data_IF_634645481845
#
_entry.id   IF_634645481845
#
_cell.length_a   1.000
_cell.length_b   1.000
_cell.length_c   1.000
_cell.angle_alpha   90.00
_cell.angle_beta   90.00
_cell.angle_gamma   90.00
#
_symmetry.space_group_name_H-M   'P 1'
#
loop_
_entity.id
_entity.type
_entity.pdbx_description
1 polymer ?
#
# COMPACT_ATOMS: atom_id res chain seq x y z
N UNK A 1 -30.32 -10.25 11.68
CA UNK A 1 -29.06 -8.96 12.48
C UNK A 1 -30.20 -8.17 13.60
N UNK A 2 -29.51 -7.63 14.79
CA UNK A 2 -30.49 -6.98 15.03
C UNK A 2 -31.02 -4.87 14.58
N UNK A 3 -31.95 -4.59 14.68
CA UNK A 3 -32.12 -3.67 13.67
C UNK A 3 -31.51 -2.01 13.77
N UNK A 4 -30.81 -2.21 15.05
CA UNK A 4 -29.94 -0.99 15.66
C UNK A 4 -28.76 -1.10 14.56
N UNK A 5 -28.70 -2.00 14.16
CA UNK A 5 -26.94 -2.42 13.44
C UNK A 5 -27.04 -1.72 11.96
N UNK A 6 -27.87 -2.09 11.98
CA UNK A 6 -28.46 -1.49 10.40
C UNK A 6 -28.60 -0.26 9.67
N UNK A 7 -28.69 0.64 10.89
CA UNK A 7 -28.38 2.28 10.96
C UNK A 7 -27.42 2.85 10.76
N UNK A 8 -27.13 3.44 10.25
CA UNK A 8 -25.93 4.49 10.19
C UNK A 8 -25.48 5.91 10.13
N UNK A 9 -24.12 6.66 9.96
CA UNK A 9 -24.58 7.89 9.72
C UNK A 9 -23.43 7.87 8.71
N UNK A 10 -23.59 8.45 7.86
CA UNK A 10 -22.57 8.83 6.46
C UNK A 10 -21.93 10.38 6.82
N UNK A 11 -20.23 10.44 6.80
CA UNK A 11 -19.75 11.66 7.33
C UNK A 11 -18.93 12.11 6.19
N UNK A 12 -19.04 12.99 5.22
CA UNK A 12 -18.70 13.07 4.13
C UNK A 12 -17.10 14.19 4.32
N UNK A 13 -16.18 13.55 3.94
CA UNK A 13 -14.85 13.88 4.36
C UNK A 13 -14.42 14.85 3.09
N UNK A 14 -13.82 16.26 2.57
CA UNK A 14 -13.45 16.66 1.79
C UNK A 14 -12.45 16.05 1.47
N UNK A 15 -12.10 15.95 -0.10
CA UNK A 15 -10.94 15.19 -0.77
C UNK A 15 -9.63 16.17 -0.71
N UNK A 16 -9.82 17.76 -0.03
CA UNK A 16 -9.01 18.39 -0.19
C UNK A 16 -8.35 18.76 -2.11
N UNK A 17 -9.36 18.84 -2.90
CA UNK A 17 -9.37 18.78 -4.38
C UNK A 17 -10.69 19.57 -5.07
N UNK A 18 -10.40 20.33 -5.69
CA UNK A 18 -11.28 20.67 -6.60
C UNK A 18 -12.00 21.51 -5.45
N UNK A 19 -13.50 22.01 -6.47
CA UNK A 19 -14.64 22.53 -5.37
C UNK A 19 -15.19 22.27 -4.55
N UNK A 20 -15.36 22.93 -3.51
CA UNK A 20 -15.91 22.64 -2.20
C UNK A 20 -17.54 22.55 -2.21
N UNK A 21 -18.03 23.05 -3.22
CA UNK A 21 -19.22 23.08 -3.55
C UNK A 21 -20.01 21.14 -4.51
N UNK A 22 -18.80 20.81 -4.85
CA UNK A 22 -18.80 19.61 -5.79
C UNK A 22 -19.15 18.17 -4.78
N UNK A 23 -20.38 17.60 -4.85
CA UNK A 23 -20.12 16.38 -3.94
C UNK A 23 -19.29 15.20 -4.43
N UNK A 24 -18.92 15.23 -5.82
CA UNK A 24 -18.01 14.18 -6.22
C UNK A 24 -16.56 14.65 -5.08
N UNK A 25 -16.63 15.82 -5.01
CA UNK A 25 -14.91 16.14 -3.92
C UNK A 25 -14.63 15.48 -2.73
N UNK A 26 -16.15 14.96 -2.59
CA UNK A 26 -15.94 13.94 -0.83
C UNK A 26 -15.86 12.61 -1.20
N UNK A 27 -15.41 12.23 -0.01
CA UNK A 27 -15.39 10.37 0.28
C UNK A 27 -16.22 10.56 1.30
N UNK A 28 -17.38 9.99 1.52
CA UNK A 28 -18.92 9.57 2.34
C UNK A 28 -18.19 8.28 3.48
N UNK A 29 -17.76 8.37 4.43
CA UNK A 29 -17.07 7.34 5.75
C UNK A 29 -18.52 6.99 6.34
N UNK A 30 -19.00 5.88 6.38
CA UNK A 30 -19.91 5.33 7.44
C UNK A 30 -19.47 4.61 8.33
N UNK A 31 -20.32 5.39 9.00
CA UNK A 31 -20.07 4.97 10.65
C UNK A 31 -21.23 4.33 11.44
N UNK A 32 -20.63 2.51 11.56
CA UNK A 32 -21.55 1.88 11.58
C UNK A 32 -21.26 1.55 13.64
N UNK A 33 -22.60 0.44 14.10
CA UNK A 33 -22.30 0.19 14.90
C UNK A 33 -20.89 -0.46 15.45
N UNK A 34 -20.49 -0.15 16.59
CA UNK A 34 -19.02 -1.19 17.05
C UNK A 34 -19.10 -2.36 16.93
N UNK A 35 -20.14 -3.02 17.08
CA UNK A 35 -20.54 -4.06 17.50
C UNK A 35 -20.61 -5.09 16.06
N UNK A 36 -21.70 -4.51 15.17
CA UNK A 36 -21.50 -5.01 14.12
C UNK A 36 -20.23 -4.77 13.12
N UNK A 37 -19.01 -4.54 13.69
CA UNK A 37 -18.10 -4.72 13.00
C UNK A 37 -17.07 -5.86 13.82
N UNK A 38 -17.30 -5.72 14.93
CA UNK A 38 -16.77 -7.15 15.51
C UNK A 38 -17.35 -8.29 15.00
N UNK A 39 -18.82 -8.00 14.59
CA UNK A 39 -19.25 -9.30 13.64
C UNK A 39 -18.68 -9.52 12.43
N UNK A 40 -18.34 -8.38 11.65
CA UNK A 40 -18.22 -8.12 10.30
C UNK A 40 -16.47 -8.97 10.56
N UNK A 41 -15.53 -8.60 11.19
CA UNK A 41 -14.50 -9.37 11.89
C UNK A 41 -14.62 -10.63 11.80
N UNK A 42 -15.58 -11.37 12.56
CA UNK A 42 -15.98 -12.95 13.24
C UNK A 42 -15.93 -13.52 11.84
N UNK A 43 -16.71 -12.96 10.95
CA UNK A 43 -17.51 -13.23 9.30
C UNK A 43 -16.20 -13.28 8.43
N UNK A 44 -15.42 -11.92 8.28
CA UNK A 44 -14.14 -11.68 7.67
C UNK A 44 -12.76 -13.24 7.71
N UNK A 45 -12.66 -13.42 9.29
CA UNK A 45 -11.80 -14.62 9.49
C UNK A 45 -12.11 -15.84 9.30
N UNK A 46 -13.30 -15.81 9.03
CA UNK A 46 -13.77 -17.21 8.73
C UNK A 46 -14.17 -17.74 7.12
N UNK A 47 -14.28 -16.48 6.32
CA UNK A 47 -13.91 -16.50 5.02
C UNK A 47 -12.62 -16.17 4.18
N UNK A 48 -12.16 -15.97 5.05
CA UNK A 48 -10.49 -16.00 4.65
C UNK A 48 -9.75 -17.46 5.07
N UNK A 49 -10.58 -18.45 5.76
CA UNK A 49 -10.27 -19.81 5.63
C UNK A 49 -10.15 -20.42 4.42
N UNK A 50 -11.57 -19.92 3.63
CA UNK A 50 -12.50 -20.67 2.62
C UNK A 50 -12.01 -20.02 1.40
N UNK A 51 -11.69 -19.01 1.49
CA UNK A 51 -11.64 -17.75 -0.24
C UNK A 51 -9.87 -17.98 -0.57
N UNK A 52 -9.43 -18.73 -1.64
CA UNK A 52 -7.99 -18.16 -1.47
C UNK A 52 -8.47 -16.91 -2.55
N UNK A 53 -7.87 -16.06 -2.74
CA UNK A 53 -7.32 -14.52 -3.59
C UNK A 53 -6.06 -14.36 -3.94
N UNK A 54 -6.52 -14.56 -5.56
CA UNK A 54 -5.01 -14.17 -6.48
C UNK A 54 -3.26 -13.66 -5.99
N UNK A 55 -2.71 -14.05 -6.43
CA UNK A 55 -1.00 -13.79 -6.26
C UNK A 55 -1.52 -11.99 -6.48
N UNK A 56 -2.04 -11.88 -7.44
CA UNK A 56 -1.93 -10.60 -8.03
C UNK A 56 -2.56 -9.13 -7.28
N UNK A 57 -3.52 -9.60 -6.50
CA UNK A 57 -4.20 -8.53 -5.97
C UNK A 57 -3.15 -8.36 -4.51
N UNK A 58 -2.66 -7.08 -3.85
CA UNK A 58 -1.57 -6.82 -2.90
C UNK A 58 -2.21 -5.87 -2.04
N UNK A 59 -3.67 -5.22 -2.34
CA UNK A 59 -4.80 -4.44 -1.71
C UNK A 59 -5.58 -5.54 -0.39
N UNK A 60 -5.67 -5.47 0.71
CA UNK A 60 -5.85 -5.76 1.71
C UNK A 60 -5.70 -7.92 1.77
N UNK A 61 -4.29 -7.49 1.29
CA UNK A 61 -4.24 -9.22 1.63
C UNK A 61 -3.40 -9.56 3.27
N UNK A 62 -3.04 -10.49 3.69
CA UNK A 62 -2.12 -10.32 4.78
C UNK A 62 -0.68 -10.80 4.27
N UNK A 63 0.06 -10.23 4.59
CA UNK A 63 1.82 -10.37 4.05
C UNK A 63 2.02 -9.56 3.39
N UNK A 64 0.87 -8.99 2.56
CA UNK A 64 0.93 -8.02 1.36
C UNK A 64 1.13 -6.64 2.14
N UNK A 65 1.87 -5.52 1.12
CA UNK A 65 1.67 -4.50 1.44
C UNK A 65 2.32 -3.87 0.12
N UNK A 66 1.68 -2.08 0.15
CA UNK A 66 2.32 -0.92 -1.05
C UNK A 66 3.77 -1.27 -1.06
N UNK A 67 4.41 -1.24 -0.55
CA UNK A 67 6.46 -1.68 -0.66
C UNK A 67 6.26 -2.43 -1.68
N UNK A 68 5.50 -3.77 -1.90
CA UNK A 68 5.88 -5.19 -2.37
C UNK A 68 5.31 -4.65 -3.75
N UNK A 69 4.09 -4.07 -4.24
CA UNK A 69 3.39 -3.78 -5.18
C UNK A 69 4.64 -2.60 -6.10
N UNK A 70 4.81 -1.60 -5.18
CA UNK A 70 5.36 -0.42 -5.75
C UNK A 70 7.06 -1.19 -6.23
N UNK A 71 7.47 -2.28 -5.15
CA UNK A 71 8.78 -2.14 -5.18
C UNK A 71 8.84 -3.04 -7.02
N UNK A 72 8.14 -4.09 -7.12
CA UNK A 72 7.71 -4.92 -8.17
C UNK A 72 7.72 -4.17 -9.59
N UNK A 73 6.59 -3.34 -9.71
CA UNK A 73 6.57 -2.20 -10.62
C UNK A 73 7.79 -1.64 -11.13
N UNK A 74 8.47 -1.16 -9.89
CA UNK A 74 9.88 -0.49 -10.36
C UNK A 74 11.03 -1.18 -11.03
N UNK A 75 10.92 -2.48 -10.33
CA UNK A 75 12.04 -3.75 -10.84
C UNK A 75 11.68 -4.26 -11.83
N UNK A 76 10.44 -3.93 -12.50
CA UNK A 76 10.12 -4.11 -14.09
C UNK A 76 10.81 -3.03 -15.04
N UNK A 77 9.89 -1.85 -14.60
CA UNK A 77 10.84 -0.78 -14.95
C UNK A 77 12.62 -0.95 -15.32
N UNK A 78 13.00 -0.60 -14.24
CA UNK A 78 14.56 -0.96 -14.44
C UNK A 78 14.90 -1.84 -15.49
N UNK A 79 14.53 -2.91 -15.15
CA UNK A 79 15.04 -4.07 -16.18
C UNK A 79 15.13 -3.40 -17.33
N UNK A 80 13.63 -3.35 -17.89
CA UNK A 80 13.16 -3.04 -19.48
C UNK A 80 14.16 -1.71 -19.77
N UNK A 81 14.42 -0.69 -18.69
CA UNK A 81 15.41 0.44 -19.07
C UNK A 81 16.99 -0.09 -19.47
N UNK A 82 17.22 -0.96 -18.42
CA UNK A 82 19.02 -1.04 -18.24
C UNK A 82 18.81 -1.90 -19.89
N UNK A 83 17.85 -3.10 -20.02
CA UNK A 83 17.90 -4.09 -21.69
C UNK A 83 17.64 -2.47 -22.99
N UNK A 84 17.52 -1.70 -22.99
CA UNK A 84 16.93 -0.59 -23.92
C UNK A 84 15.93 -1.04 -24.26
N UNK A 85 15.02 -1.65 -23.93
CA UNK A 85 13.61 -2.28 -24.69
C UNK A 85 12.43 -1.41 -23.96
N UNK A 86 11.23 -1.37 -24.49
CA UNK A 86 9.78 -0.64 -24.39
C UNK A 86 9.46 -1.33 -23.31
N UNK A 87 8.86 -0.57 -22.43
CA UNK A 87 7.83 -1.46 -21.42
C UNK A 87 6.55 -0.15 -21.29
N UNK A 88 4.99 -0.53 -21.58
CA UNK A 88 4.22 0.07 -21.74
C UNK A 88 3.58 -0.31 -20.02
N UNK A 89 3.29 0.68 -19.23
CA UNK A 89 2.33 0.58 -18.08
C UNK A 89 1.03 1.44 -18.15
N UNK A 90 -0.32 0.72 -18.14
CA UNK A 90 -1.44 1.41 -18.19
C UNK A 90 -1.81 1.54 -16.15
N UNK A 91 -1.91 2.61 -15.71
CA UNK A 91 -2.47 2.83 -14.41
C UNK A 91 -3.99 2.80 -14.53
N UNK A 92 -5.04 2.20 -14.33
CA UNK A 92 -6.35 2.04 -14.29
C UNK A 92 -7.19 2.53 -12.58
N UNK A 93 -7.89 3.52 -12.78
CA UNK A 93 -8.25 3.65 -11.78
C UNK A 93 -9.88 3.30 -11.88
N UNK A 94 -10.94 2.81 -10.81
CA UNK A 94 -12.18 2.54 -11.18
C UNK A 94 -12.88 3.81 -10.67
N UNK A 95 -13.92 4.10 -11.28
CA UNK A 95 -15.04 5.18 -10.52
C UNK A 95 -15.70 5.08 -9.31
N UNK A 96 -15.87 5.20 -8.18
CA UNK A 96 -16.00 5.14 -7.10
C UNK A 96 -16.71 3.38 -6.75
N UNK A 97 -15.60 2.76 -6.55
CA UNK A 97 -16.32 1.27 -6.54
C UNK A 97 -17.08 1.20 -5.74
N UNK A 98 -16.75 1.19 -4.22
CA UNK A 98 -17.56 0.83 -2.97
C UNK A 98 -18.43 1.12 -3.45
N UNK A 99 -18.98 2.22 -4.54
CA UNK A 99 -20.65 3.07 -4.04
C UNK A 99 -21.10 2.30 -5.34
N UNK A 100 -20.46 1.60 -6.08
CA UNK A 100 -20.89 0.78 -7.55
C UNK A 100 -20.99 -0.76 -7.78
N UNK A 101 -20.64 -1.35 -7.18
CA UNK A 101 -20.72 -3.05 -6.64
C UNK A 101 -22.03 -3.08 -6.75
N UNK A 102 -22.64 -3.52 -7.64
CA UNK A 102 -24.02 -4.10 -7.73
C UNK A 102 -24.33 -5.46 -6.51
N UNK A 103 -24.94 -5.39 -5.41
CA UNK A 103 -24.87 -6.69 -4.38
C UNK A 103 -25.38 -8.25 -5.35
N UNK A 104 -26.16 -8.36 -6.01
CA UNK A 104 -26.24 -9.60 -7.16
C UNK A 104 -25.22 -10.44 -7.54
N UNK A 105 -23.89 -9.16 -8.10
CA UNK A 105 -22.53 -9.54 -8.48
C UNK A 105 -21.76 -9.88 -7.32
N UNK A 106 -22.09 -9.36 -6.21
CA UNK A 106 -21.07 -9.29 -4.92
C UNK A 106 -21.82 -10.83 -4.50
N UNK A 107 -22.97 -11.29 -4.36
CA UNK A 107 -23.31 -12.37 -3.96
C UNK A 107 -23.01 -13.70 -5.02
N UNK A 108 -22.86 -13.28 -6.45
CA UNK A 108 -22.29 -14.36 -7.32
C UNK A 108 -21.47 -14.47 -7.08
N UNK A 109 -20.26 -13.63 -6.67
CA UNK A 109 -18.59 -13.67 -6.75
C UNK A 109 -18.63 -15.09 -5.20
N UNK A 110 -18.98 -14.38 -4.12
CA UNK A 110 -18.75 -15.15 -3.09
C UNK A 110 -19.05 -16.52 -2.85
N UNK A 111 -20.35 -17.02 -4.03
CA UNK A 111 -20.63 -18.30 -4.16
C UNK A 111 -19.72 -18.97 -5.04
N UNK A 112 -19.20 -17.96 -6.27
CA UNK A 112 -18.40 -18.63 -7.28
C UNK A 112 -17.15 -19.25 -6.80
N UNK A 113 -16.12 -18.08 -5.50
CA UNK A 113 -15.51 -18.60 -4.63
C UNK A 113 -15.14 -19.49 -4.01
N UNK A 114 -16.25 -20.58 -4.10
CA UNK A 114 -16.92 -21.96 -2.98
C UNK A 114 -17.20 -21.13 -1.74
N UNK A 115 -17.63 -19.93 -1.57
CA UNK A 115 -18.10 -19.65 0.07
C UNK A 115 -19.67 -20.42 0.33
N UNK A 116 -20.02 -20.85 1.32
CA UNK A 116 -21.43 -21.73 1.67
C UNK A 116 -22.46 -21.15 2.10
N UNK A 117 -23.58 -21.14 1.28
CA UNK A 117 -24.58 -19.97 0.97
C UNK A 117 -25.00 -19.81 2.54
N UNK A 118 -24.98 -20.74 3.99
CA UNK A 118 -24.79 -20.45 5.39
C UNK A 118 -24.54 -18.72 5.61
N UNK A 119 -22.76 -18.74 4.71
CA UNK A 119 -22.26 -17.05 4.50
C UNK A 119 -22.56 -16.35 3.96
N UNK A 120 -22.99 -16.85 3.12
CA UNK A 120 -23.56 -15.36 1.72
C UNK A 120 -25.09 -15.04 2.37
N UNK A 121 -25.86 -15.80 3.20
CA UNK A 121 -26.91 -15.14 3.57
C UNK A 121 -26.44 -14.53 4.66
N UNK A 122 -25.65 -15.06 5.69
CA UNK A 122 -25.25 -13.94 6.60
C UNK A 122 -24.67 -12.50 6.13
N UNK A 123 -23.78 -12.07 4.99
CA UNK A 123 -23.61 -11.17 4.55
C UNK A 123 -24.84 -10.53 3.80
N UNK A 124 -25.56 -11.37 3.11
CA UNK A 124 -27.22 -10.81 2.57
C UNK A 124 -27.56 -9.68 3.83
N UNK A 125 -27.94 -10.73 4.70
CA UNK A 125 -28.52 -10.29 5.84
C UNK A 125 -27.57 -8.84 6.53
N UNK A 126 -26.62 -8.66 6.31
CA UNK A 126 -25.78 -7.53 6.63
C UNK A 126 -25.98 -6.06 5.93
N UNK A 127 -25.94 -6.35 4.61
CA UNK A 127 -26.59 -5.44 3.78
C UNK A 127 -28.01 -5.27 3.64
N UNK A 128 -28.53 -5.93 3.40
CA UNK A 128 -30.39 -5.49 3.78
C UNK A 128 -31.20 -4.63 4.96
N UNK A 129 -31.62 -4.10 3.58
CA UNK A 129 -32.49 -3.20 4.98
C UNK A 129 -31.60 -2.35 5.60
N UNK A 130 -30.35 -1.76 5.25
CA UNK A 130 -29.66 -1.29 5.85
C UNK A 130 -29.85 0.83 5.45
N UNK A 131 -29.75 1.25 6.34
CA UNK A 131 -30.10 2.70 6.44
C UNK A 131 -29.22 4.02 6.89
N UNK A 132 -29.47 4.48 6.03
CA UNK A 132 -28.41 5.98 6.72
C UNK A 132 -28.93 7.49 6.85
N UNK A 133 -28.24 8.03 7.42
CA UNK A 133 -28.42 9.43 7.29
C UNK A 133 -26.67 10.10 7.18
N UNK A 134 -26.87 11.45 6.28
CA UNK A 134 -25.64 12.35 6.36
C UNK A 134 -25.77 12.88 7.38
N UNK A 135 -24.65 13.14 8.26
CA UNK A 135 -24.36 13.78 9.30
C UNK A 135 -23.36 15.04 8.15
N UNK A 136 -23.75 16.21 8.26
CA UNK A 136 -23.23 17.67 7.64
C UNK A 136 -22.93 18.65 8.95
N UNK A 137 -22.13 19.81 8.32
CA UNK A 137 -21.86 21.05 9.70
C UNK A 137 -23.28 21.32 9.72
N UNK A 138 -24.34 21.34 9.21
CA UNK A 138 -26.05 22.05 9.66
C UNK A 138 -26.62 21.22 10.52
N UNK A 139 -26.42 20.02 10.46
CA UNK A 139 -27.17 18.84 11.25
C UNK A 139 -27.08 17.81 10.21
N UNK A 140 -28.07 16.95 10.84
CA UNK A 140 -28.17 15.11 10.26
C UNK A 140 -29.24 15.52 9.20
N UNK A 141 -29.28 14.75 7.92
CA UNK A 141 -30.41 15.11 6.69
C UNK A 141 -31.65 13.67 7.29
N UNK A 142 -32.67 13.78 6.70
CA UNK A 142 -33.58 12.44 6.93
C UNK A 142 -32.92 10.93 6.61
N UNK A 143 -33.52 10.21 6.65
CA UNK A 143 -33.02 8.59 6.18
C UNK A 143 -33.15 8.40 5.17
N UNK A 144 -32.32 7.59 4.45
CA UNK A 144 -32.18 6.88 3.00
C UNK A 144 -31.78 5.59 3.15
N UNK A 145 -32.44 4.95 2.30
CA UNK A 145 -32.09 3.37 1.85
C UNK A 145 -30.73 3.14 1.06
N UNK A 146 -30.13 2.35 1.65
CA UNK A 146 -28.91 2.55 0.99
C UNK A 146 -28.97 0.92 -0.13
N UNK A 147 -29.31 0.56 -1.49
CA UNK A 147 -29.41 -0.14 -2.00
C UNK A 147 -28.35 -1.00 -3.17
N UNK A 148 -27.53 -0.05 -3.05
CA UNK A 148 -26.29 -0.75 -4.02
C UNK A 148 -24.79 -0.47 -3.06
N UNK A 149 -23.94 -1.09 -3.43
CA UNK A 149 -22.45 -0.51 -3.03
C UNK A 149 -22.34 -1.68 -1.75
N UNK A 150 -20.57 -1.56 -1.35
CA UNK A 150 -19.89 -1.90 -0.31
C UNK A 150 -20.22 -0.81 1.02
N UNK A 151 -20.05 -1.33 2.09
CA UNK A 151 -20.27 0.06 3.01
C UNK A 151 -18.92 0.63 3.36
N UNK A 152 -18.54 1.88 3.19
CA UNK A 152 -17.34 2.11 3.01
C UNK A 152 -16.71 2.83 4.60
N UNK A 153 -15.85 1.66 5.52
CA UNK A 153 -15.96 1.72 6.81
C UNK A 153 -16.35 0.73 7.82
N UNK A 154 -16.78 -0.20 6.92
CA UNK A 154 -17.17 -1.70 7.09
C UNK A 154 -15.77 -2.48 7.18
N UNK A 155 -15.34 -3.23 8.74
CA UNK A 155 -14.50 -4.32 8.39
C UNK A 155 -14.47 -5.57 7.93
N UNK A 156 -15.58 -5.80 6.99
CA UNK A 156 -15.61 -6.52 5.93
C UNK A 156 -15.41 -6.18 4.28
N UNK A 157 -16.08 -5.13 4.34
CA UNK A 157 -16.24 -4.67 2.76
C UNK A 157 -14.85 -4.62 1.68
N UNK A 158 -13.90 -4.30 2.60
CA UNK A 158 -12.33 -4.54 1.83
C UNK A 158 -12.31 -5.65 1.65
N UNK A 159 -12.25 -7.21 2.43
CA UNK A 159 -12.46 -8.24 1.50
C UNK A 159 -13.32 -8.87 0.74
N UNK A 160 -14.51 -8.35 1.08
CA UNK A 160 -15.85 -8.71 -0.02
C UNK A 160 -15.56 -8.26 -1.05
N UNK A 161 -15.07 -7.10 -1.70
CA UNK A 161 -14.19 -6.20 -2.52
C UNK A 161 -13.20 -6.97 -3.25
N UNK A 162 -12.40 -7.82 -2.38
CA UNK A 162 -10.91 -8.52 -3.11
C UNK A 162 -11.54 -9.71 -3.84
N UNK A 163 -12.35 -10.21 -3.38
CA UNK A 163 -13.35 -11.55 -4.07
C UNK A 163 -14.16 -11.02 -4.82
N UNK A 164 -14.88 -9.98 -5.37
CA UNK A 164 -15.40 -9.40 -6.52
C UNK A 164 -14.14 -9.18 -7.46
N UNK A 165 -13.22 -8.09 -7.17
CA UNK A 165 -11.81 -8.42 -8.16
C UNK A 165 -11.17 -9.39 -8.47
N UNK A 166 -11.49 -10.50 -7.57
CA UNK A 166 -10.69 -11.91 -7.78
C UNK A 166 -11.65 -12.32 -8.93
N UNK A 167 -12.20 -12.56 -8.90
CA UNK A 167 -13.35 -13.28 -9.90
C UNK A 167 -13.69 -12.79 -11.08
N UNK A 168 -13.28 -10.91 -10.85
CA UNK A 168 -13.57 -10.42 -12.33
C UNK A 168 -12.46 -10.75 -12.67
N UNK A 169 -11.46 -10.56 -12.16
CA UNK A 169 -9.34 -10.67 -12.95
C UNK A 169 -9.79 -11.78 -13.57
N UNK A 170 -9.72 -12.69 -12.98
CA UNK A 170 -9.71 -14.41 -13.05
C UNK A 170 -9.46 -14.35 -15.14
N UNK A 171 -10.19 -13.53 -15.62
CA UNK A 171 -10.18 -14.18 -17.60
C UNK A 171 -8.94 -13.52 -17.79
N UNK A 172 -8.66 -11.97 -17.12
CA UNK A 172 -7.83 -11.01 -18.04
C UNK A 172 -6.27 -10.78 -17.07
N UNK A 173 -5.70 -11.29 -16.30
CA UNK A 173 -5.20 -10.92 -14.96
C UNK A 173 -3.82 -11.78 -15.85
N UNK A 174 -3.00 -10.89 -15.88
CA UNK A 174 -1.71 -12.23 -16.10
C UNK A 174 -0.49 -12.44 -14.88
N UNK A 175 0.41 -13.12 -14.78
CA UNK A 175 1.50 -12.85 -13.47
C UNK A 175 1.73 -11.83 -13.18
N UNK A 176 1.90 -11.79 -12.41
CA UNK A 176 2.42 -10.39 -11.51
C UNK A 176 4.06 -10.71 -11.69
N UNK A 177 5.17 -9.79 -12.42
CA UNK A 177 4.51 -8.10 -12.20
C UNK A 177 3.83 -7.61 -13.64
N UNK A 178 3.05 -8.08 -14.67
CA UNK A 178 2.49 -7.98 -15.88
C UNK A 178 1.11 -7.37 -15.22
N UNK A 179 0.36 -7.81 -14.37
CA UNK A 179 -0.77 -6.92 -13.36
C UNK A 179 -0.46 -7.09 -12.03
N UNK A 180 -0.76 -5.89 -11.73
CA UNK A 180 -1.04 -5.51 -10.22
C UNK A 180 -1.95 -4.96 -9.85
N UNK A 181 -2.74 -5.66 -8.83
CA UNK A 181 -3.77 -5.14 -8.24
C UNK A 181 -3.40 -4.61 -6.70
N UNK A 182 -3.85 -3.15 -6.59
CA UNK A 182 -4.13 -3.05 -5.41
C UNK A 182 -5.46 -2.56 -4.91
N UNK A 183 -6.50 -2.88 -4.24
CA UNK A 183 -7.41 -2.81 -4.20
C UNK A 183 -8.61 -2.07 -6.04
N UNK A 184 -8.75 -1.06 -5.73
CA UNK A 184 -9.36 -0.24 -7.24
C UNK A 184 -8.13 0.29 -7.73
N UNK A 185 -6.86 0.96 -7.84
CA UNK A 185 -5.47 0.79 -8.21
C UNK A 185 -5.40 -0.82 -9.56
N UNK A 186 -5.36 -0.90 -10.38
CA UNK A 186 -5.03 -1.71 -11.39
C UNK A 186 -4.02 -1.38 -12.38
N UNK A 187 -2.34 -1.97 -12.26
CA UNK A 187 -1.49 -1.76 -13.35
C UNK A 187 -1.37 -2.66 -14.28
N UNK A 188 -1.69 -2.30 -15.57
CA UNK A 188 -1.36 -3.38 -16.61
C UNK A 188 0.10 -3.22 -17.53
N UNK A 189 0.95 -4.00 -17.73
CA UNK A 189 2.39 -3.72 -18.31
C UNK A 189 2.15 -4.72 -18.98
N UNK A 190 2.85 -4.10 -20.55
CA UNK A 190 3.08 -5.28 -21.33
C UNK A 190 4.51 -4.63 -22.63
N UNK A 191 5.40 -5.72 -22.86
CA UNK A 191 6.64 -5.53 -23.50
C UNK A 191 5.54 -4.43 -25.27
N UNK A 192 4.36 -4.31 -25.61
CA UNK A 192 4.11 -3.68 -26.93
C UNK A 192 2.79 -2.72 -26.19
N UNK A 193 2.98 -1.04 -27.19
CA UNK A 193 2.01 -0.76 -27.57
C UNK A 193 0.10 -1.52 -27.52
N UNK A 194 0.13 -1.77 -28.65
CA UNK A 194 -0.96 -2.59 -28.74
C UNK A 194 -1.57 -3.70 -27.65
N UNK A 195 -0.21 -4.53 -27.72
CA UNK A 195 -1.04 -5.51 -26.47
C UNK A 195 -1.15 -5.06 -24.80
N UNK A 196 -0.65 -3.83 -24.99
CA UNK A 196 -1.09 -3.40 -23.35
C UNK A 196 -2.70 -2.33 -23.58
N UNK A 197 -2.60 -2.27 -25.08
CA UNK A 197 -3.85 -1.48 -25.42
C UNK A 197 -5.34 -2.45 -25.44
N UNK A 198 -5.01 -3.65 -26.01
CA UNK A 198 -5.94 -4.61 -26.11
C UNK A 198 -5.99 -5.24 -24.69
N UNK A 199 -5.41 -5.25 -23.93
CA UNK A 199 -5.39 -5.86 -21.96
C UNK A 199 -6.01 -4.84 -21.93
N UNK A 200 -5.84 -3.46 -22.42
CA UNK A 200 -6.84 -2.62 -21.56
C UNK A 200 -8.41 -2.49 -21.42
N UNK A 201 -8.63 -2.66 -22.77
CA UNK A 201 -9.92 -2.70 -23.52
C UNK A 201 -10.18 -4.18 -23.02
N UNK A 202 -9.60 -5.53 -22.95
CA UNK A 202 -10.12 -6.47 -22.09
C UNK A 202 -10.54 -6.11 -20.82
N UNK A 203 -10.17 -5.90 -19.86
CA UNK A 203 -10.36 -5.28 -18.39
C UNK A 203 -11.57 -4.03 -18.45
N UNK A 204 -11.62 -2.83 -18.91
CA UNK A 204 -12.63 -2.64 -19.14
C UNK A 204 -13.91 -3.27 -19.68
N UNK A 205 -14.28 -3.66 -20.55
CA UNK A 205 -14.77 -4.63 -20.97
C UNK A 205 -15.27 -6.07 -19.80
N UNK A 206 -14.65 -6.33 -19.65
CA UNK A 206 -14.80 -7.48 -18.17
C UNK A 206 -15.23 -6.80 -16.99
N UNK A 207 -14.91 -5.33 -16.38
CA UNK A 207 -15.24 -4.79 -15.44
C UNK A 207 -16.73 -3.73 -15.23
N UNK A 208 -16.77 -3.31 -16.91
CA UNK A 208 -18.13 -2.44 -16.79
C UNK A 208 -18.98 -3.09 -17.49
N UNK A 209 -19.31 -4.71 -17.82
CA UNK A 209 -20.42 -5.89 -17.82
C UNK A 209 -20.66 -5.93 -16.74
N UNK A 210 -19.86 -6.01 -15.48
CA UNK A 210 -20.25 -6.25 -14.14
C UNK A 210 -20.54 -5.08 -13.30
N UNK A 211 -20.67 -3.56 -13.47
CA UNK A 211 -21.02 -2.64 -12.95
C UNK A 211 -19.76 -2.01 -12.62
N UNK A 212 -18.54 -1.96 -13.22
CA UNK A 212 -17.26 -1.94 -11.98
C UNK A 212 -16.86 -0.60 -13.12
N UNK A 213 -17.14 0.69 -13.48
CA UNK A 213 -16.51 1.66 -14.37
C UNK A 213 -14.99 2.13 -13.96
N UNK A 214 -14.69 2.41 -15.51
CA UNK A 214 -13.08 2.76 -15.73
C UNK A 214 -13.28 4.27 -15.58
N UNK A 215 -12.10 4.99 -14.85
CA UNK A 215 -12.09 6.22 -15.19
C UNK A 215 -10.92 6.85 -16.27
N UNK A 216 -11.60 7.30 -17.23
CA UNK A 216 -10.73 8.06 -18.25
C UNK A 216 -10.20 8.85 -17.60
N UNK A 217 -11.02 9.74 -16.83
CA UNK A 217 -9.61 11.02 -16.36
C UNK A 217 -8.62 11.07 -15.53
N UNK A 218 -8.32 9.46 -15.04
CA UNK A 218 -7.83 9.54 -14.05
C UNK A 218 -6.46 7.92 -14.73
N UNK A 219 -7.21 7.31 -15.40
CA UNK A 219 -6.26 6.25 -16.11
C UNK A 219 -5.19 6.95 -16.57
N UNK A 220 -3.83 6.87 -16.49
CA UNK A 220 -2.66 7.22 -17.19
C UNK A 220 -1.86 6.55 -17.72
N UNK A 221 -0.99 6.52 -18.49
CA UNK A 221 -0.30 5.85 -19.54
C UNK A 221 1.36 6.27 -19.25
N UNK A 222 2.18 5.30 -19.50
CA UNK A 222 3.59 5.37 -19.57
C UNK A 222 4.03 4.63 -20.23
N UNK A 223 5.42 4.98 -20.77
CA UNK A 223 6.33 4.14 -21.53
C UNK A 223 7.45 4.44 -21.16
N UNK A 224 8.45 3.71 -20.99
CA UNK A 224 10.11 3.02 -20.69
C UNK A 224 10.39 2.76 -21.62
N UNK A 225 11.48 3.63 -22.10
CA UNK A 225 12.47 3.38 -23.46
C UNK A 225 11.52 4.05 -24.61
N UNK A 226 11.21 4.82 -24.59
CA UNK A 226 9.83 5.00 -25.48
C UNK A 226 11.35 5.67 -26.90
N UNK A 227 10.63 4.97 -28.28
CA UNK A 227 10.97 4.95 -29.05
C UNK A 227 10.31 6.16 -30.32
N UNK A 228 11.44 6.67 -31.27
CA UNK A 228 10.22 7.76 -32.18
C UNK A 228 9.23 6.61 -32.69
N UNK A 229 7.64 7.17 -32.56
CA UNK A 229 6.92 6.90 -33.11
C UNK A 229 5.75 5.90 -32.61
N UNK A 230 6.21 5.40 -30.79
CA UNK A 230 5.03 4.47 -30.29
C UNK A 230 4.14 5.32 -29.45
N UNK A 231 3.33 6.40 -30.20
CA UNK A 231 2.20 6.70 -29.82
C UNK A 231 1.41 6.81 -28.67
N UNK A 232 0.06 6.78 -28.44
CA UNK A 232 -0.72 6.50 -27.63
C UNK A 232 -1.11 5.64 -27.05
N UNK A 233 -1.86 5.58 -26.13
CA UNK A 233 -2.53 3.78 -25.71
C UNK A 233 -3.81 4.39 -26.05
N UNK A 234 -5.12 4.11 -26.92
CA UNK A 234 -6.74 4.54 -26.85
C UNK A 234 -7.21 3.66 -25.59
N UNK A 235 -8.21 3.73 -25.07
CA UNK A 235 -9.45 3.93 -24.51
C UNK A 235 -10.38 4.38 -24.98
N UNK A 236 -11.33 2.82 -25.76
CA UNK A 236 -12.82 3.16 -26.41
C UNK A 236 -12.55 3.93 -26.93
N UNK A 237 -11.17 4.23 -27.97
CA UNK A 237 -10.57 5.28 -29.18
C UNK A 237 -10.66 6.89 -28.62
N UNK A 238 -10.60 6.88 -27.19
CA UNK A 238 -10.06 7.91 -26.88
C UNK A 238 -8.53 7.92 -26.32
N UNK A 239 -7.77 8.95 -26.78
CA UNK A 239 -6.26 9.06 -26.18
C UNK A 239 -6.41 8.83 -24.60
N UNK A 240 -5.64 7.90 -24.14
CA UNK A 240 -5.44 7.63 -22.63
C UNK A 240 -3.84 8.81 -21.90
N UNK A 241 -3.77 9.66 -21.22
CA UNK A 241 -3.33 10.37 -20.63
C UNK A 241 -1.81 10.14 -20.61
N UNK A 242 -0.85 9.96 -21.62
CA UNK A 242 0.27 9.75 -21.67
C UNK A 242 1.30 10.43 -20.08
N UNK A 243 1.98 9.78 -19.47
CA UNK A 243 2.86 10.94 -18.43
C UNK A 243 3.98 10.13 -17.96
N UNK A 244 5.20 11.21 -17.98
CA UNK A 244 6.37 10.74 -17.74
C UNK A 244 6.89 10.35 -16.27
N UNK A 245 5.31 11.16 -15.25
CA UNK A 245 5.86 10.81 -13.69
C UNK A 245 4.19 10.43 -13.36
N UNK A 246 4.36 9.61 -13.13
CA UNK A 246 2.78 8.69 -11.83
C UNK A 246 3.47 8.43 -10.18
N UNK A 247 1.86 8.68 -9.84
CA UNK A 247 1.77 8.75 -8.20
C UNK A 247 0.96 7.25 -8.43
N UNK A 248 1.89 6.20 -8.25
CA UNK A 248 1.19 4.92 -7.63
C UNK A 248 1.53 4.72 -6.14
N UNK A 249 0.34 4.12 -5.75
CA UNK A 249 -0.16 3.48 -4.21
C UNK A 249 1.05 4.72 -3.42
N UNK A 250 1.10 6.01 -3.50
CA UNK A 250 1.92 6.98 -2.52
C UNK A 250 2.97 7.05 -3.18
N UNK A 251 3.57 6.50 -3.96
CA UNK A 251 4.91 6.45 -4.63
C UNK A 251 5.26 7.41 -5.88
N UNK A 252 6.38 7.74 -6.17
CA UNK A 252 6.30 8.85 -7.31
C UNK A 252 7.18 7.86 -8.29
N UNK A 253 6.95 7.03 -9.38
CA UNK A 253 7.42 6.50 -10.42
C UNK A 253 7.76 7.02 -11.69
N UNK A 254 8.80 7.03 -12.46
CA UNK A 254 9.17 7.62 -13.15
C UNK A 254 9.78 6.66 -14.22
N UNK A 255 9.12 6.90 -15.68
CA UNK A 255 9.75 6.44 -16.88
C UNK A 255 11.67 6.45 -17.02
N UNK A 256 12.03 7.22 -16.73
CA UNK A 256 13.83 7.44 -16.99
C UNK A 256 14.08 6.99 -15.39
N UNK A 257 13.30 6.74 -14.79
CA UNK A 257 14.11 6.05 -13.33
C UNK A 257 14.45 6.71 -12.50
N UNK A 258 14.61 8.26 -12.87
CA UNK A 258 14.90 9.17 -11.82
C UNK A 258 14.01 9.30 -10.30
N UNK A 259 15.63 8.76 -9.06
CA UNK A 259 14.10 8.80 -7.87
C UNK A 259 14.11 10.55 -7.44
N UNK A 260 15.16 11.46 -7.94
CA UNK A 260 15.15 13.26 -6.93
C UNK A 260 13.59 13.74 -7.08
N UNK A 261 12.90 13.40 -7.79
CA UNK A 261 11.75 13.93 -7.70
C UNK A 261 10.54 12.66 -6.50
N UNK A 262 10.91 11.68 -6.35
CA UNK A 262 9.96 11.05 -5.39
C UNK A 262 11.00 11.21 -3.97
N UNK A 263 12.35 11.63 -3.40
CA UNK A 263 12.95 11.95 -2.76
C UNK A 263 12.66 13.65 -2.62
N UNK A 264 12.14 14.61 -3.28
CA UNK A 264 11.60 15.69 -2.96
C UNK A 264 10.57 15.96 -2.50
N UNK A 265 9.08 14.94 -3.03
CA UNK A 265 8.02 14.81 -2.44
C UNK A 265 8.00 14.57 -1.40
N UNK A 266 8.99 13.34 -0.89
CA UNK A 266 9.33 12.91 0.53
C UNK A 266 9.56 14.04 2.05
N UNK A 267 10.41 14.13 1.17
CA UNK A 267 11.06 15.89 2.27
C UNK A 267 9.44 16.54 2.75
N UNK A 268 9.36 17.05 1.62
CA UNK A 268 7.94 18.22 1.66
C UNK A 268 6.72 17.66 2.45
N UNK A 269 6.59 16.21 2.16
CA UNK A 269 5.85 15.36 3.05
C UNK A 269 5.84 15.23 4.75
N UNK A 270 7.43 15.49 4.58
CA UNK A 270 8.40 14.95 6.26
C UNK A 270 7.52 16.82 6.91
N UNK A 271 7.83 17.75 5.53
CA UNK A 271 8.04 19.47 6.38
C UNK A 271 6.12 19.43 6.52
N UNK A 272 5.49 19.15 5.61
CA UNK A 272 4.02 19.39 5.88
C UNK A 272 3.43 18.74 7.18
N UNK A 273 3.83 17.36 7.61
CA UNK A 273 3.38 16.79 8.66
C UNK A 273 4.60 17.49 9.84
N UNK A 274 5.68 17.90 9.96
CA UNK A 274 6.05 19.28 10.69
C UNK A 274 4.99 20.55 11.26
N UNK A 275 5.08 21.10 9.93
CA UNK A 275 4.42 21.95 10.22
C UNK A 275 2.98 21.86 10.79
N UNK A 276 2.14 20.91 10.53
CA UNK A 276 1.27 20.55 11.68
C UNK A 276 1.64 20.05 13.62
N UNK A 277 2.64 19.50 13.89
CA UNK A 277 2.83 19.43 14.96
C UNK A 277 4.64 20.90 15.65
N UNK A 278 4.38 21.73 14.54
CA UNK A 278 5.69 23.04 15.13
C UNK A 278 5.35 23.55 16.38
N UNK A 279 3.92 23.67 16.74
CA UNK A 279 3.49 23.93 18.06
C UNK A 279 3.90 23.31 19.02
N UNK A 280 4.44 22.13 18.79
CA UNK A 280 5.24 21.36 20.01
C UNK A 280 6.49 21.11 19.72
N UNK A 281 7.04 20.77 18.52
CA UNK A 281 8.27 20.72 18.37
C UNK A 281 9.03 21.82 18.21
N UNK A 282 8.87 23.43 18.20
CA UNK A 282 9.54 24.53 18.88
C UNK A 282 9.33 25.10 20.29
N UNK A 283 8.00 24.68 20.90
CA UNK A 283 7.90 25.11 22.58
C UNK A 283 9.62 24.72 23.00
N UNK A 284 9.69 25.58 23.85
CA UNK A 284 10.74 25.51 24.91
C UNK A 284 10.14 24.93 26.09
N UNK A 285 8.89 24.72 26.38
CA UNK A 285 8.39 23.82 27.45
C UNK A 285 8.39 22.49 27.45
N UNK A 286 8.44 22.07 26.10
CA UNK A 286 8.24 20.42 25.66
C UNK A 286 9.39 19.94 25.89
N UNK A 287 9.75 18.59 26.58
CA UNK A 287 11.24 18.28 26.63
C UNK A 287 11.82 17.72 25.03
N UNK A 288 12.80 17.62 25.02
CA UNK A 288 13.53 17.18 23.48
C UNK A 288 12.96 15.10 23.66
N UNK A 289 12.85 14.75 24.76
CA UNK A 289 12.84 13.20 24.70
C UNK A 289 11.06 13.37 24.00
N UNK A 290 9.92 14.58 24.21
CA UNK A 290 8.58 14.42 23.83
C UNK A 290 8.81 14.65 22.53
N UNK A 291 9.42 15.38 22.39
CA UNK A 291 9.49 16.25 20.21
C UNK A 291 10.43 15.20 19.96
N UNK A 292 11.29 14.39 20.63
CA UNK A 292 11.95 13.20 19.64
C UNK A 292 10.47 11.96 19.10
N UNK A 293 9.65 11.83 20.33
CA UNK A 293 8.96 11.03 19.89
C UNK A 293 7.70 11.84 18.99
N UNK A 294 7.29 12.81 19.34
CA UNK A 294 6.65 13.05 18.16
C UNK A 294 6.91 13.29 16.84
N UNK A 295 8.34 13.74 16.58
CA UNK A 295 8.95 13.80 15.57
C UNK A 295 8.91 12.26 14.78
N UNK A 296 9.42 11.18 15.59
CA UNK A 296 9.50 9.64 15.53
C UNK A 296 8.02 9.44 14.49
N UNK A 297 6.97 9.76 15.29
CA UNK A 297 5.80 9.45 15.02
C UNK A 297 4.83 9.99 14.14
N UNK A 298 5.11 11.18 13.88
CA UNK A 298 4.57 12.09 12.94
C UNK A 298 5.05 12.53 11.64
N UNK A 299 6.44 12.98 11.74
CA UNK A 299 7.51 13.35 10.81
C UNK A 299 8.06 12.76 9.88
N UNK A 300 9.04 11.64 10.41
CA UNK A 300 9.59 10.52 10.29
C UNK A 300 9.25 9.25 9.24
N UNK A 301 7.87 9.12 9.85
CA UNK A 301 7.29 7.84 8.74
C UNK A 301 6.65 8.99 7.46
N UNK A 302 6.38 9.76 7.55
CA UNK A 302 5.79 10.62 6.22
C UNK A 302 6.92 10.61 4.80
N UNK A 303 8.22 10.89 6.00
CA UNK A 303 9.51 11.51 4.86
C UNK A 303 9.89 9.85 4.28
N UNK A 304 9.73 8.32 5.32
CA UNK A 304 10.21 7.31 5.18
C UNK A 304 9.45 6.43 3.97
N UNK A 305 8.33 6.68 3.89
CA UNK A 305 7.26 5.95 3.23
C UNK A 305 7.90 5.51 1.68
N UNK A 306 7.90 4.48 1.31
CA UNK A 306 8.23 4.26 0.03
C UNK A 306 9.61 4.73 -0.37
N UNK A 307 10.72 5.00 0.38
CA UNK A 307 12.12 5.28 0.14
C UNK A 307 12.95 3.81 0.40
N UNK A 308 12.21 2.78 0.51
CA UNK A 308 12.96 1.20 0.52
C UNK A 308 13.17 1.08 -0.56
N UNK A 309 12.00 1.01 -1.38
CA UNK A 309 11.74 1.12 -2.71
C UNK A 309 12.38 1.48 -3.91
N UNK A 310 12.98 2.76 -3.78
CA UNK A 310 14.14 3.76 -4.00
C UNK A 310 15.60 3.04 -4.37
N UNK A 311 16.33 2.72 -5.50
CA UNK A 311 17.42 2.32 -5.84
C UNK A 311 18.40 3.91 -6.20
N UNK A 312 19.78 3.88 -5.09
CA UNK A 312 20.20 4.78 -5.42
C UNK A 312 19.92 6.25 -4.62
N UNK A 313 19.42 6.01 -3.54
CA UNK A 313 19.36 7.05 -2.54
C UNK A 313 20.94 6.84 -1.76
N UNK A 314 21.67 7.28 -2.17
CA UNK A 314 23.01 7.94 -1.06
C UNK A 314 22.21 8.80 -0.64
N UNK A 315 22.87 8.20 0.70
CA UNK A 315 22.19 9.33 1.72
C UNK A 315 23.02 10.22 1.66
N UNK A 316 22.94 11.55 0.55
CA UNK A 316 23.78 12.54 1.10
C UNK A 316 22.61 13.61 1.86
N UNK A 317 22.57 12.96 3.22
CA UNK A 317 21.91 13.36 3.90
C UNK A 317 22.36 14.73 4.25
N UNK A 318 21.04 15.73 3.66
CA UNK A 318 21.91 17.61 3.92
C UNK A 318 22.24 17.51 5.14
N UNK A 319 23.33 18.07 5.53
CA UNK A 319 23.72 18.46 6.99
C UNK A 319 23.05 19.47 7.16
N UNK A 320 21.54 19.99 6.49
CA UNK A 320 20.50 21.02 6.64
C UNK A 320 19.25 20.24 7.72
N UNK A 321 18.92 18.90 7.67
CA UNK A 321 17.39 18.38 7.68
C UNK A 321 17.50 18.24 9.03
N UNK A 322 18.66 17.89 9.55
CA UNK A 322 18.72 17.45 11.24
C UNK A 322 18.31 18.85 12.36
N UNK A 323 18.37 20.37 11.92
CA UNK A 323 18.73 21.09 13.18
C UNK A 323 17.42 21.48 13.37
N UNK A 324 16.86 21.82 12.24
CA UNK A 324 15.77 22.90 12.32
C UNK A 324 14.21 21.71 12.80
N UNK A 325 14.40 20.22 12.62
CA UNK A 325 13.00 19.88 12.79
C UNK A 325 12.75 19.71 14.20
N UNK A 326 13.71 19.93 15.32
CA UNK A 326 13.40 19.96 16.97
C UNK A 326 13.48 21.59 17.22
N UNK A 327 13.36 22.69 16.38
CA UNK A 327 12.91 24.17 16.68
C UNK A 327 13.79 24.45 17.18
N UNK A 328 15.13 23.57 16.78
CA UNK A 328 16.81 24.32 17.26
C UNK A 328 17.32 24.94 15.86
N UNK A 329 17.74 26.30 16.39
CA UNK A 329 18.51 27.13 14.83
C UNK A 329 19.74 26.81 14.46
N UNK A 330 20.64 26.90 13.36
CA UNK A 330 22.16 27.12 13.07
C UNK A 330 22.74 27.95 14.19
N UNK A 331 22.07 28.83 14.70
CA UNK A 331 22.13 29.91 15.36
C UNK A 331 22.19 29.59 17.01
N UNK A 332 21.98 28.41 17.40
CA UNK A 332 22.46 28.01 18.86
C UNK A 332 23.58 26.81 18.92
N UNK A 333 24.36 26.58 18.28
CA UNK A 333 25.49 26.45 17.63
C UNK A 333 25.88 24.99 18.50
N UNK A 334 24.40 24.36 18.51
CA UNK A 334 24.34 22.62 19.13
C UNK A 334 24.83 21.44 18.11
N UNK A 335 25.46 20.65 18.05
CA UNK A 335 26.31 19.78 17.60
C UNK A 335 24.85 18.67 17.41
N UNK A 336 24.57 18.33 15.86
CA UNK A 336 23.41 17.61 15.60
C UNK A 336 23.19 16.45 16.28
N UNK A 337 24.62 15.81 16.75
CA UNK A 337 25.01 14.55 17.66
C UNK A 337 24.03 14.44 18.91
N UNK A 338 24.36 15.38 19.70
CA UNK A 338 23.65 15.98 21.35
C UNK A 338 22.52 16.48 20.64
N UNK A 339 22.14 17.06 20.06
CA UNK A 339 20.05 16.95 19.90
C UNK A 339 19.23 15.89 19.95
N UNK A 340 20.11 15.01 18.54
CA UNK A 340 19.42 13.50 18.44
C UNK A 340 20.03 11.91 19.65
N UNK A 341 20.65 12.74 19.65
CA UNK A 341 20.84 11.61 21.62
C UNK A 341 19.84 12.19 22.81
N UNK A 342 19.41 13.54 23.11
CA UNK A 342 18.98 13.79 23.95
C UNK A 342 17.34 14.17 23.28
N UNK A 343 16.91 13.83 22.09
CA UNK A 343 15.58 13.44 21.41
C UNK A 343 15.44 12.23 21.16
N UNK A 344 16.19 11.26 21.21
CA UNK A 344 16.83 9.35 20.69
C UNK A 344 16.37 9.26 19.34
N UNK A 345 16.77 10.15 18.71
CA UNK A 345 16.73 10.12 17.28
C UNK A 345 17.72 9.64 16.27
N UNK A 346 17.85 8.80 16.01
CA UNK A 346 18.64 8.30 14.39
C UNK A 346 18.81 8.78 13.31
N UNK A 347 19.94 8.75 12.84
CA UNK A 347 19.43 9.26 11.39
C UNK A 347 18.90 8.89 10.29
N UNK A 348 17.99 9.85 9.70
CA UNK A 348 17.27 9.41 8.60
C UNK A 348 17.86 8.10 7.46
N UNK A 349 19.00 8.22 7.40
CA UNK A 349 19.52 7.20 6.68
C UNK A 349 19.96 6.09 6.85
N UNK A 350 20.41 5.93 8.17
CA UNK A 350 20.19 4.93 9.06
C UNK A 350 18.64 4.03 9.00
N UNK A 351 18.01 4.74 9.48
CA UNK A 351 16.46 4.34 9.25
C UNK A 351 15.51 4.21 7.85
N UNK A 352 16.38 4.55 6.84
CA UNK A 352 15.99 4.16 5.46
C UNK A 352 16.71 2.76 5.17
N UNK A 353 18.05 2.40 5.69
CA UNK A 353 18.78 1.13 5.73
C UNK A 353 18.09 0.37 7.01
N UNK A 354 17.65 0.58 7.86
CA UNK A 354 16.69 -0.27 9.13
C UNK A 354 15.14 -0.90 7.70
N UNK A 355 14.83 0.24 7.06
CA UNK A 355 13.29 -0.23 6.97
C UNK A 355 13.60 -1.03 5.93
N UNK A 356 14.52 -0.78 4.65
CA UNK A 356 15.07 -1.63 3.46
C UNK A 356 15.34 -3.21 4.58
N UNK A 357 16.31 -3.29 5.39
CA UNK A 357 16.84 -4.69 5.85
C UNK A 357 15.37 -5.60 6.78
N UNK A 358 14.33 -4.86 7.19
CA UNK A 358 12.91 -5.51 7.82
C UNK A 358 12.30 -5.57 6.61
N UNK A 359 11.59 -5.28 5.59
CA UNK A 359 11.16 -5.22 4.44
C UNK A 359 12.29 -6.43 3.41
N UNK A 360 13.20 -7.22 3.61
CA UNK A 360 13.71 -7.81 3.03
C UNK A 360 13.61 -9.17 3.96
N UNK A 361 13.41 -8.81 4.99
CA UNK A 361 13.40 -9.80 6.19
C UNK A 361 12.09 -10.76 5.94
N UNK A 362 11.05 -9.29 5.60
CA UNK A 362 9.42 -9.77 5.33
C UNK A 362 9.83 -10.69 3.84
N UNK A 363 10.46 -10.29 3.24
CA UNK A 363 10.25 -10.82 1.77
C UNK A 363 10.85 -12.30 1.86
N UNK A 364 11.84 -12.47 3.02
CA UNK A 364 12.52 -13.90 3.15
C UNK A 364 11.83 -15.03 3.85
N UNK A 365 10.98 -14.20 4.60
CA UNK A 365 9.67 -15.15 5.45
C UNK A 365 8.43 -15.86 4.78
N UNK A 366 8.39 -15.55 3.34
CA UNK A 366 7.10 -15.72 2.54
C UNK A 366 7.79 -17.46 2.25
N UNK A 367 6.30 -17.96 1.84
CA UNK A 367 6.65 -19.30 1.31
C UNK A 367 7.02 -19.23 -0.28
N UNK A 368 7.44 -20.29 -0.87
CA UNK A 368 8.11 -20.17 -2.35
C UNK A 368 6.90 -20.36 -3.30
N UNK A 369 6.81 -18.88 -3.76
CA UNK A 369 5.41 -18.88 -5.16
C UNK A 369 5.24 -17.70 -4.58
N UNK A 370 5.59 -16.71 -3.51
CA UNK A 370 5.23 -15.28 -3.98
C UNK A 370 6.28 -14.21 -4.91
N UNK A 371 5.72 -13.52 -5.27
CA UNK A 371 6.93 -12.84 -6.31
C UNK A 371 7.78 -11.84 -5.60
N UNK A 372 7.97 -11.94 -4.87
CA UNK A 372 8.80 -10.96 -3.97
C UNK A 372 10.22 -11.97 -3.65
N UNK A 373 9.51 -13.21 -3.24
CA UNK A 373 10.70 -13.95 -2.90
C UNK A 373 11.09 -14.93 -4.16
N UNK A 374 10.04 -15.40 -5.02
CA UNK A 374 10.51 -16.52 -5.99
C UNK A 374 10.24 -15.27 -7.41
N UNK A 375 11.09 -14.86 -8.45
CA UNK A 375 11.02 -14.48 -9.53
C UNK A 375 10.21 -15.46 -10.35
N UNK A 376 9.18 -16.39 -10.66
CA UNK A 376 8.60 -17.55 -11.07
C UNK A 376 7.33 -16.60 -12.25
N UNK A 377 7.96 -16.27 -13.36
CA UNK A 377 7.32 -15.05 -14.46
C UNK A 377 8.41 -14.18 -14.97
N UNK A 378 9.62 -14.55 -14.02
CA UNK A 378 11.13 -13.77 -14.03
C UNK A 378 12.45 -14.76 -14.50
N UNK A 379 11.75 -16.02 -14.52
CA UNK A 379 12.70 -17.10 -14.88
C UNK A 379 13.96 -16.84 -15.52
N UNK A 380 14.06 -15.69 -16.82
CA UNK A 380 14.79 -15.08 -17.70
C UNK A 380 15.51 -13.83 -17.39
N UNK A 381 15.26 -13.38 -16.07
CA UNK A 381 15.70 -12.34 -15.50
C UNK A 381 16.35 -12.90 -14.17
N UNK A 382 17.42 -13.47 -13.88
CA UNK A 382 18.12 -13.88 -12.94
C UNK A 382 18.86 -12.88 -12.91
N UNK A 383 18.34 -12.08 -11.30
CA UNK A 383 19.57 -11.34 -10.79
C UNK A 383 18.40 -10.53 -9.39
N UNK A 384 17.07 -11.32 -9.10
CA UNK A 384 16.34 -10.62 -7.74
C UNK A 384 17.23 -11.03 -6.50
N UNK A 385 17.76 -12.04 -6.62
CA UNK A 385 18.43 -12.35 -4.99
C UNK A 385 19.75 -11.67 -4.78
N UNK A 386 20.42 -11.81 -6.26
CA UNK A 386 22.01 -10.92 -6.31
C UNK A 386 21.85 -9.36 -6.46
N UNK A 387 20.71 -8.80 -7.13
CA UNK A 387 20.46 -7.35 -7.21
C UNK A 387 20.50 -7.36 -5.65
N UNK A 388 19.40 -7.79 -4.67
CA UNK A 388 18.98 -7.44 -3.50
C UNK A 388 20.41 -7.76 -2.44
N UNK A 389 21.42 -8.63 -3.06
CA UNK A 389 22.45 -8.92 -2.53
C UNK A 389 23.74 -7.87 -2.93
N UNK A 390 23.47 -7.22 -3.81
CA UNK A 390 24.07 -5.91 -4.58
C UNK A 390 23.25 -4.33 -3.85
N UNK A 391 22.28 -4.17 -3.86
CA UNK A 391 21.19 -3.22 -3.16
C UNK A 391 21.83 -2.81 -1.51
N UNK A 392 22.01 -4.19 -1.30
CA UNK A 392 22.21 -4.26 0.48
C UNK A 392 23.63 -4.85 0.65
N UNK A 393 24.16 -5.12 -0.38
CA UNK A 393 25.79 -6.20 0.24
C UNK A 393 26.68 -4.70 0.00
N UNK A 394 26.49 -3.84 -0.94
CA UNK A 394 26.94 -2.81 -1.12
C UNK A 394 27.18 -2.09 0.18
N UNK A 395 26.20 -2.29 1.12
CA UNK A 395 26.43 -1.10 2.52
C UNK A 395 26.47 -2.06 3.74
N UNK A 396 27.71 -3.95 3.96
CA UNK A 396 27.59 -4.12 4.97
C UNK A 396 29.83 -3.58 5.13
N UNK A 397 29.36 -2.85 5.68
CA UNK A 397 30.91 -2.27 6.32
C UNK A 397 31.05 -2.69 8.05
N UNK A 398 31.51 -3.30 8.60
CA UNK A 398 31.52 -3.80 9.71
C UNK A 398 30.91 -3.50 11.23
N UNK A 399 30.45 -2.41 11.38
CA UNK A 399 29.62 -2.09 11.95
C UNK A 399 27.96 -2.01 12.58
N UNK A 400 27.47 -2.51 11.13
CA UNK A 400 26.12 -2.47 11.00
C UNK A 400 25.19 -4.19 11.52
N UNK A 401 26.49 -5.11 11.62
CA UNK A 401 26.02 -6.25 12.42
C UNK A 401 25.36 -6.11 13.43
N UNK A 402 25.74 -5.35 14.66
CA UNK A 402 25.14 -5.22 15.77
C UNK A 402 23.72 -5.08 16.01
N UNK A 403 23.24 -3.77 15.27
CA UNK A 403 22.05 -2.88 15.22
C UNK A 403 21.13 -4.55 14.36
N UNK A 404 21.58 -5.07 13.35
CA UNK A 404 20.79 -6.02 12.64
C UNK A 404 20.28 -6.83 13.75
N UNK A 405 21.29 -7.48 14.46
CA UNK A 405 21.10 -8.61 15.33
C UNK A 405 19.45 -7.99 15.96
N UNK A 406 19.96 -6.69 16.57
CA UNK A 406 18.95 -6.19 17.78
C UNK A 406 17.36 -6.60 16.55
N UNK A 407 17.45 -5.91 15.76
CA UNK A 407 15.75 -5.89 15.11
C UNK A 407 15.30 -6.72 14.50
N UNK A 408 16.06 -7.53 14.37
CA UNK A 408 15.75 -9.63 14.23
C UNK A 408 15.28 -9.97 15.85
N UNK A 409 15.48 -9.78 16.48
CA UNK A 409 15.27 -10.28 17.74
C UNK A 409 14.38 -9.57 18.61
N UNK A 410 13.48 -8.45 18.13
CA UNK A 410 12.70 -7.67 18.56
C UNK A 410 11.05 -7.55 18.45
N UNK A 411 10.62 -8.81 18.45
CA UNK A 411 9.24 -8.85 18.09
C UNK A 411 8.35 -9.95 18.94
N UNK A 412 7.41 -10.38 19.78
CA UNK A 412 6.87 -11.17 20.67
C UNK A 412 5.69 -11.97 19.73
N UNK A 413 6.51 -13.44 19.50
CA UNK A 413 5.40 -14.25 19.40
C UNK A 413 5.58 -15.32 20.27
N UNK A 414 5.42 -15.55 21.03
CA UNK A 414 4.90 -16.85 22.19
C UNK A 414 4.04 -17.43 21.40
N UNK A 415 4.08 -18.63 20.92
CA UNK A 415 2.97 -19.71 21.08
C UNK A 415 4.50 -20.97 20.56
N UNK A 416 4.05 -21.56 22.33
CA UNK A 416 4.70 -22.61 22.22
C UNK A 416 4.26 -24.15 21.37
N UNK A 417 5.59 -24.85 21.74
CA UNK A 417 5.13 -25.97 22.72
C UNK A 417 5.99 -27.06 21.69
N UNK A 418 6.72 -28.17 22.97
CA UNK A 418 7.53 -29.30 22.65
C UNK A 418 8.92 -29.85 21.82
N UNK A 419 10.06 -30.33 22.49
CA UNK A 419 10.77 -30.69 22.30
C UNK A 419 12.05 -31.33 23.08
N UNK A 420 11.89 -31.78 23.86
CA UNK A 420 13.48 -32.54 24.51
C UNK A 420 13.51 -33.65 23.53
N UNK A 421 14.98 -33.63 23.48
CA UNK A 421 15.59 -34.64 24.27
C UNK A 421 17.27 -34.01 24.51
N UNK A 422 18.31 -34.64 25.46
CA UNK A 422 18.77 -36.14 25.59
C UNK A 422 19.63 -35.81 26.71
N UNK A 423 19.44 -37.18 27.74
CA UNK A 423 20.31 -37.10 28.67
C UNK A 423 21.91 -37.71 28.18
N UNK A 424 22.76 -37.40 28.32
CA UNK A 424 24.63 -38.20 28.77
C UNK A 424 25.09 -36.93 29.23
N UNK A 425 25.52 -36.52 30.71
CA UNK A 425 26.68 -38.06 31.12
C UNK A 425 28.06 -37.41 31.67
N UNK A 426 28.46 -37.33 32.25
CA UNK A 426 29.52 -37.78 32.94
C UNK A 426 30.04 -35.72 33.69
N UNK A 427 30.79 -35.93 34.34
CA UNK A 427 31.03 -35.85 35.43
C UNK A 427 32.66 -35.25 36.14
N UNK A 428 32.38 -35.15 37.57
CA UNK A 428 33.41 -34.80 38.53
C UNK A 428 33.73 -33.00 38.37
N UNK A 429 34.35 -32.29 39.29
CA UNK A 429 34.52 -32.81 40.54
C UNK A 429 35.44 -31.70 41.14
N UNK A 430 35.13 -31.66 43.04
CA UNK A 430 35.84 -30.69 43.43
C UNK A 430 36.15 -29.34 43.79
N UNK A 431 35.68 -28.30 44.16
CA UNK A 431 35.72 -28.38 45.82
C UNK A 431 34.78 -26.94 46.32
#
# INVERSE_FOLDING_TARGET
>A
MPEEWRRSVLVPIFKNKGDVQSCSNYKGIKLMSHTMKLWERVVEARLRKVVEICEQQYGFMPRKSTTDAIFALRILMEKYRDGQRELHCVFVDLEKVYDRVPREELWYCMRKSGVAEKYVRVVQDMYERSRTVVRCAVGQTEEFKVEVGLHQGSALSPFLFAIVMDQLSEEVRQESPWTMMFADDIVICSESREQVEENLERWRFVLERRGMKVSHSKTEYTCVNEREGSGTVRLQGEEVKKVQEFKYLGSTVQSNGECGKEVKKRVQAGWNGWRKVSGVLCDRKISARIKGKVYRTMVRPAMLYGLETVSGVRARGSRAEDVEVLGVTRLDKIRNEYIRGTAHVGRLGDKVREGRLRWFGHVQRRESGEVPREGRGLTNVCQLPQRLTEIFGQEWDGKGGVECARAMGSCPHRAGSYGAPEEDGEGGGGE
#
